data_IF_223740583877
#
_entry.id   IF_223740583877
#
_cell.length_a   1.000
_cell.length_b   1.000
_cell.length_c   1.000
_cell.angle_alpha   90.00
_cell.angle_beta   90.00
_cell.angle_gamma   90.00
#
_symmetry.space_group_name_H-M   'P 1'
#
loop_
_entity.id
_entity.type
_entity.pdbx_description
1 polymer ?
#
# COMPACT_ATOMS: atom_id res chain seq x y z
N UNK A 1 17.16 26.35 -1.36
CA UNK A 1 16.67 24.55 -1.05
C UNK A 1 15.40 24.21 -0.31
N UNK A 2 15.12 23.37 -0.94
CA UNK A 2 13.48 23.22 -0.26
C UNK A 2 13.14 22.50 1.38
N UNK A 3 11.81 22.48 1.21
CA UNK A 3 11.64 21.99 2.88
C UNK A 3 12.28 20.55 3.43
N UNK A 4 12.09 20.02 2.06
CA UNK A 4 12.53 18.36 1.85
C UNK A 4 13.54 18.36 2.54
N UNK A 5 15.01 18.88 2.10
CA UNK A 5 16.03 18.91 2.91
C UNK A 5 15.57 18.57 4.20
N UNK A 6 15.71 19.89 4.91
CA UNK A 6 15.35 20.02 6.56
C UNK A 6 14.74 19.03 7.15
N UNK A 7 13.71 18.08 6.48
CA UNK A 7 12.69 16.93 6.71
C UNK A 7 13.73 15.29 6.55
N UNK A 8 14.42 15.60 5.57
CA UNK A 8 15.62 14.58 5.22
C UNK A 8 16.74 14.56 6.40
N UNK A 9 17.10 15.62 6.44
CA UNK A 9 18.12 15.97 7.79
C UNK A 9 17.84 15.84 9.40
N UNK A 10 16.27 15.53 9.59
CA UNK A 10 15.55 15.72 10.85
C UNK A 10 15.69 16.70 11.94
N UNK A 11 15.64 17.71 11.13
CA UNK A 11 16.04 19.14 11.32
C UNK A 11 14.15 19.66 12.31
N UNK A 12 13.64 19.77 13.54
CA UNK A 12 12.55 19.58 14.43
C UNK A 12 12.33 21.48 13.90
N UNK A 13 11.02 21.69 14.24
CA UNK A 13 10.41 23.04 13.54
C UNK A 13 11.49 24.36 14.88
N UNK A 14 12.02 24.19 15.86
CA UNK A 14 12.42 25.16 16.53
C UNK A 14 14.09 25.50 15.63
N UNK A 15 14.61 24.38 15.11
CA UNK A 15 15.85 24.87 15.05
C UNK A 15 15.72 24.81 13.39
N UNK A 16 14.48 25.10 12.67
CA UNK A 16 14.31 25.48 11.48
C UNK A 16 14.96 26.92 10.79
N UNK A 17 15.95 27.37 10.30
CA UNK A 17 16.22 28.72 9.63
C UNK A 17 14.66 29.58 9.48
N UNK A 18 14.95 30.90 9.90
CA UNK A 18 13.87 32.10 9.89
C UNK A 18 13.13 32.18 8.20
N UNK A 19 13.90 31.77 7.16
CA UNK A 19 13.74 31.65 5.73
C UNK A 19 12.73 30.68 5.54
N UNK A 20 12.86 29.64 5.69
CA UNK A 20 12.18 28.03 5.58
C UNK A 20 10.82 28.52 6.67
N UNK A 21 10.74 28.75 7.99
CA UNK A 21 9.66 28.71 8.36
C UNK A 21 8.34 30.17 8.23
N UNK A 22 8.86 31.51 7.74
CA UNK A 22 8.79 32.49 6.70
C UNK A 22 7.53 31.78 5.38
N UNK A 23 8.80 30.71 4.56
CA UNK A 23 8.16 30.12 3.66
C UNK A 23 6.65 28.98 3.78
N UNK A 24 6.58 28.37 5.32
CA UNK A 24 5.77 28.07 5.96
C UNK A 24 4.68 28.50 6.41
N UNK A 25 4.44 29.82 6.53
CA UNK A 25 3.90 31.05 6.91
C UNK A 25 3.83 30.91 8.47
N UNK A 26 5.13 30.68 8.88
CA UNK A 26 5.45 30.43 10.31
C UNK A 26 4.54 29.40 11.39
N UNK A 27 3.73 28.66 10.67
CA UNK A 27 2.66 27.98 11.31
C UNK A 27 3.57 26.56 11.24
N UNK A 28 3.82 26.27 12.60
CA UNK A 28 4.56 24.73 13.26
C UNK A 28 3.21 23.70 12.41
N UNK A 29 2.15 23.75 12.34
CA UNK A 29 1.49 22.86 11.49
C UNK A 29 1.52 22.96 9.91
N UNK A 30 2.06 23.63 9.72
CA UNK A 30 2.19 23.59 7.98
C UNK A 30 3.97 22.61 7.68
N UNK A 31 4.28 22.85 8.86
CA UNK A 31 5.77 22.37 8.75
C UNK A 31 5.36 20.47 9.21
N UNK A 32 4.32 20.05 10.12
CA UNK A 32 4.06 18.96 10.34
C UNK A 32 3.18 18.13 9.62
N UNK A 33 2.33 18.76 8.55
CA UNK A 33 1.53 18.72 7.09
C UNK A 33 2.61 17.85 5.73
N UNK A 34 3.78 18.99 5.71
CA UNK A 34 4.77 18.77 5.05
C UNK A 34 5.70 17.67 5.34
N UNK A 35 5.83 17.02 6.34
CA UNK A 35 6.63 16.29 7.11
C UNK A 35 5.53 14.74 6.65
N UNK A 36 4.44 14.96 6.90
CA UNK A 36 3.32 13.74 6.21
C UNK A 36 3.39 13.38 5.07
N UNK A 37 3.16 14.53 4.32
CA UNK A 37 3.47 14.33 2.64
C UNK A 37 4.72 13.87 2.29
N UNK A 38 5.72 14.15 2.30
CA UNK A 38 7.35 13.85 2.51
C UNK A 38 7.31 12.11 2.96
N UNK A 39 7.06 12.17 3.94
CA UNK A 39 7.14 10.28 4.56
C UNK A 39 6.13 9.72 3.98
N UNK A 40 4.89 9.93 3.38
CA UNK A 40 4.08 9.16 2.39
C UNK A 40 4.87 8.64 0.93
N UNK A 41 5.34 10.08 0.43
CA UNK A 41 5.76 10.02 -0.94
C UNK A 41 7.27 8.98 -0.46
N UNK A 42 8.13 9.15 0.18
CA UNK A 42 9.19 8.45 0.41
C UNK A 42 9.23 6.74 1.17
N UNK A 43 7.57 6.51 1.64
CA UNK A 43 7.35 5.46 2.00
C UNK A 43 8.18 5.79 3.39
N UNK A 44 8.31 6.90 4.70
CA UNK A 44 9.35 6.36 5.89
C UNK A 44 9.17 5.57 6.16
N UNK A 45 9.98 5.17 7.28
CA UNK A 45 9.97 4.35 8.44
C UNK A 45 9.37 5.57 9.62
N UNK A 46 8.30 4.97 10.52
CA UNK A 46 8.19 5.75 11.59
C UNK A 46 9.12 5.75 12.38
N UNK A 47 9.64 5.26 12.90
CA UNK A 47 10.92 5.10 14.14
C UNK A 47 12.24 5.92 13.19
N UNK A 48 13.06 6.86 14.18
CA UNK A 48 13.99 7.44 13.89
C UNK A 48 13.64 8.79 12.28
N UNK A 49 12.48 9.02 12.42
CA UNK A 49 12.08 10.18 11.35
C UNK A 49 11.37 11.11 11.93
N UNK A 50 11.35 12.13 11.66
CA UNK A 50 9.91 13.33 12.50
C UNK A 50 8.90 12.60 12.57
N UNK A 51 8.08 11.64 11.72
CA UNK A 51 6.94 11.73 11.76
C UNK A 51 6.58 11.13 13.38
N UNK A 52 7.16 10.36 13.52
CA UNK A 52 7.31 10.08 14.97
C UNK A 52 6.72 11.32 16.49
N UNK A 53 7.30 12.34 15.72
CA UNK A 53 7.28 13.57 16.99
C UNK A 53 5.66 13.91 16.62
N UNK A 54 5.58 14.35 15.16
CA UNK A 54 4.45 14.81 14.95
C UNK A 54 3.23 14.04 15.25
N UNK A 55 3.30 12.69 14.74
CA UNK A 55 1.91 11.77 14.70
C UNK A 55 2.20 10.74 15.47
N UNK A 56 1.20 10.37 16.54
CA UNK A 56 1.54 10.01 17.93
C UNK A 56 1.23 8.55 17.86
N UNK A 57 1.00 7.42 16.65
CA UNK A 57 -0.37 6.53 16.74
C UNK A 57 0.49 5.81 15.70
N UNK A 58 1.84 5.27 15.58
CA UNK A 58 2.57 4.32 14.73
C UNK A 58 1.62 3.05 13.82
N UNK A 59 0.63 2.75 14.18
CA UNK A 59 0.12 1.77 13.28
C UNK A 59 -1.28 2.83 12.49
N UNK A 60 -1.75 3.72 13.09
CA UNK A 60 -2.50 4.33 11.89
C UNK A 60 -1.66 5.64 11.06
N UNK A 61 -0.36 5.86 11.57
CA UNK A 61 0.76 6.61 9.90
C UNK A 61 0.61 5.47 9.25
N UNK A 62 1.34 3.78 9.36
CA UNK A 62 1.54 3.16 8.91
C UNK A 62 0.10 2.43 7.57
N UNK A 63 -0.65 2.62 8.30
CA UNK A 63 -2.23 2.28 7.79
C UNK A 63 -2.33 3.55 6.79
N UNK A 64 -2.55 4.83 7.07
CA UNK A 64 -2.40 6.11 6.43
C UNK A 64 -1.34 5.92 4.65
N UNK A 65 -0.46 5.68 5.59
CA UNK A 65 0.75 5.07 4.30
C UNK A 65 0.51 4.16 3.26
N UNK A 66 0.29 3.08 3.69
CA UNK A 66 -0.20 2.06 3.00
C UNK A 66 -1.93 2.51 1.91
N UNK A 67 -2.54 2.90 2.27
CA UNK A 67 -3.84 3.85 1.89
C UNK A 67 -3.29 4.60 0.51
N UNK A 68 -2.16 5.90 1.16
CA UNK A 68 -1.24 6.80 0.29
C UNK A 68 -0.41 6.15 -1.09
N UNK A 69 -0.11 4.83 -0.75
CA UNK A 69 0.86 4.11 -1.59
C UNK A 69 -0.17 3.09 -2.36
N UNK A 70 -1.41 2.87 -1.86
CA UNK A 70 -1.78 1.98 -2.79
C UNK A 70 -3.03 2.99 -3.79
N UNK A 71 -3.41 4.22 -3.18
CA UNK A 71 -3.68 5.56 -4.65
C UNK A 71 -2.92 5.65 -5.34
N UNK A 72 -1.95 5.80 -4.97
CA UNK A 72 -0.87 6.33 -5.96
C UNK A 72 0.29 5.11 -6.82
N UNK A 73 -0.40 3.88 -6.40
CA UNK A 73 -0.21 2.90 -7.60
C UNK A 73 1.37 2.83 -7.11
N UNK A 74 2.15 3.39 -6.07
CA UNK A 74 3.39 2.82 -5.24
C UNK A 74 3.46 1.42 -5.53
N UNK A 75 5.16 1.21 -5.31
CA UNK A 75 5.65 -0.01 -5.26
C UNK A 75 5.51 -0.69 -3.46
N UNK A 76 5.07 -1.74 -3.53
CA UNK A 76 5.08 -2.11 -1.59
C UNK A 76 6.41 -1.97 -1.13
N UNK A 77 5.90 -0.97 0.25
CA UNK A 77 7.26 -0.63 0.81
C UNK A 77 8.15 -1.97 1.51
N UNK A 78 8.81 -2.76 0.48
CA UNK A 78 9.89 -3.82 1.53
C UNK A 78 10.71 -3.21 2.81
N UNK A 79 10.82 -2.38 2.65
CA UNK A 79 11.98 -1.73 4.00
C UNK A 79 11.52 -1.92 4.57
N UNK A 80 10.35 -1.54 5.00
CA UNK A 80 9.05 -1.66 6.31
C UNK A 80 8.35 -2.67 6.64
N UNK A 81 8.55 -4.01 5.89
CA UNK A 81 7.51 -4.86 6.13
C UNK A 81 7.48 -5.79 6.92
N UNK A 82 8.61 -5.25 7.98
CA UNK A 82 9.00 -5.88 9.23
C UNK A 82 7.74 -4.99 10.55
N UNK A 83 6.84 -4.18 10.11
CA UNK A 83 5.67 -3.26 10.31
C UNK A 83 4.74 -3.74 10.13
N UNK A 84 4.83 -3.96 8.83
CA UNK A 84 3.53 -3.81 7.95
C UNK A 84 2.85 -5.18 7.86
N UNK A 85 3.64 -6.13 7.45
CA UNK A 85 3.05 -7.39 8.02
C UNK A 85 2.23 -7.97 9.26
N UNK A 86 3.27 -7.75 10.40
CA UNK A 86 2.59 -7.80 11.72
C UNK A 86 1.86 -6.98 12.45
N UNK A 87 2.33 -5.94 11.75
CA UNK A 87 1.26 -4.72 12.40
C UNK A 87 -0.60 -4.89 11.85
N UNK A 88 -0.03 -4.92 10.53
CA UNK A 88 -1.42 -4.46 9.49
C UNK A 88 -1.86 -5.71 9.08
N UNK A 89 -1.67 -7.05 8.93
CA UNK A 89 -2.01 -8.19 8.23
C UNK A 89 -1.91 -7.87 6.82
N UNK A 90 -1.14 -6.92 6.40
CA UNK A 90 -0.96 -6.77 4.85
C UNK A 90 0.51 -6.84 4.42
N UNK A 91 0.00 -8.25 3.44
CA UNK A 91 1.60 -8.97 2.69
C UNK A 91 1.41 -8.58 1.50
N UNK A 92 2.57 -8.75 0.66
CA UNK A 92 2.88 -8.15 -0.60
C UNK A 92 1.64 -8.38 -1.49
N UNK A 93 1.36 -9.62 -1.55
CA UNK A 93 0.35 -10.94 -2.11
C UNK A 93 -0.69 -9.87 -1.98
N UNK A 94 -1.32 -9.28 -0.38
CA UNK A 94 -2.70 -8.83 -0.56
C UNK A 94 -2.77 -7.20 -1.22
N UNK A 95 -1.57 -6.61 -0.91
CA UNK A 95 -1.15 -4.95 -1.31
C UNK A 95 -1.82 -4.85 -2.50
N UNK A 96 -1.05 -5.75 -3.52
CA UNK A 96 -1.02 -5.93 -5.22
C UNK A 96 -2.47 -6.26 -5.58
N UNK A 97 -2.97 -7.51 -4.46
CA UNK A 97 -4.20 -7.96 -5.25
C UNK A 97 -5.43 -6.61 -4.73
N UNK A 98 -5.36 -6.37 -3.47
CA UNK A 98 -5.97 -4.69 -3.33
C UNK A 98 -5.84 -3.73 -4.84
N UNK A 99 -4.91 -3.33 -4.66
CA UNK A 99 -4.06 -2.22 -6.07
C UNK A 99 -4.98 -2.91 -7.50
N UNK A 100 -5.35 -4.39 -7.88
CA UNK A 100 -5.55 -4.70 -8.99
C UNK A 100 -7.34 -4.42 -9.12
N UNK A 101 -7.90 -5.06 -7.81
CA UNK A 101 -9.41 -4.36 -7.75
C UNK A 101 -9.56 -2.91 -7.77
N UNK A 102 -8.62 -2.32 -7.39
CA UNK A 102 -8.67 -0.65 -7.70
C UNK A 102 -8.51 0.20 -8.93
N UNK A 103 -7.75 -0.46 -10.02
CA UNK A 103 -7.71 -0.32 -11.10
C UNK A 103 -9.07 -0.49 -12.07
N UNK A 104 -9.32 -2.11 -11.84
CA UNK A 104 -10.17 -2.46 -12.49
C UNK A 104 -11.88 -2.02 -12.17
N UNK A 105 -11.96 -1.61 -10.86
CA UNK A 105 -12.84 -0.72 -10.66
C UNK A 105 -13.43 0.67 -11.24
N UNK A 106 -12.08 1.11 -11.42
CA UNK A 106 -11.68 2.26 -12.08
C UNK A 106 -11.35 2.34 -14.09
N UNK A 107 -11.68 0.91 -14.45
CA UNK A 107 -11.69 0.73 -15.78
C UNK A 107 -10.23 1.55 -16.17
N UNK A 108 -8.79 1.73 -15.16
CA UNK A 108 -8.03 1.42 -15.79
C UNK A 108 -7.15 0.70 -16.70
N UNK A 109 -6.25 1.15 -17.66
CA UNK A 109 -5.47 0.03 -18.21
C UNK A 109 -4.34 -0.30 -17.77
N UNK A 110 -4.32 -1.56 -17.44
CA UNK A 110 -2.98 -1.85 -16.83
C UNK A 110 -2.09 -1.04 -16.63
N UNK A 111 -1.12 -0.45 -18.02
CA UNK A 111 -0.11 0.53 -18.22
C UNK A 111 0.16 1.45 -17.36
N UNK A 112 -1.05 1.87 -16.85
CA UNK A 112 -0.95 2.77 -15.33
C UNK A 112 -0.07 2.58 -14.12
N UNK A 113 0.37 1.16 -14.19
CA UNK A 113 1.12 0.74 -13.21
C UNK A 113 2.12 0.90 -13.55
N UNK A 114 3.35 1.38 -11.98
CA UNK A 114 4.97 1.23 -12.50
C UNK A 114 5.60 0.26 -12.60
N UNK A 115 6.87 0.11 -13.45
CA UNK A 115 7.40 -0.87 -13.89
C UNK A 115 7.27 -1.81 -13.09
N UNK A 116 8.36 -1.55 -11.64
CA UNK A 116 8.38 -2.40 -10.49
C UNK A 116 7.17 -2.96 -9.68
N UNK A 117 5.94 -1.88 -9.74
CA UNK A 117 4.78 -2.28 -9.32
C UNK A 117 3.84 -3.61 -10.31
N UNK A 118 3.88 -3.20 -11.54
CA UNK A 118 4.01 -4.23 -12.55
C UNK A 118 4.63 -5.40 -12.50
N UNK A 119 5.85 -5.85 -12.34
CA UNK A 119 6.41 -6.84 -12.18
C UNK A 119 6.33 -7.29 -11.05
N UNK A 120 6.37 -6.92 -9.88
CA UNK A 120 5.62 -7.73 -8.80
C UNK A 120 3.99 -8.15 -8.55
N UNK A 121 3.29 -7.29 -9.44
CA UNK A 121 1.92 -8.30 -9.81
C UNK A 121 1.94 -9.52 -10.41
N UNK A 122 2.88 -9.63 -11.56
CA UNK A 122 2.97 -10.59 -11.98
C UNK A 122 3.72 -12.05 -11.44
N UNK A 123 4.80 -11.21 -10.71
CA UNK A 123 5.26 -12.14 -9.73
C UNK A 123 4.66 -12.37 -8.93
N UNK A 124 3.65 -12.40 -8.02
CA UNK A 124 2.89 -12.48 -7.09
C UNK A 124 1.59 -13.04 -7.08
N UNK A 125 1.10 -12.62 -8.02
CA UNK A 125 -0.51 -13.17 -8.71
C UNK A 125 -0.65 -13.68 -9.68
N UNK A 126 0.45 -13.34 -10.43
CA UNK A 126 0.71 -14.20 -12.37
C UNK A 126 -0.39 -13.16 -13.22
N UNK A 127 -0.51 -11.66 -12.69
CA UNK A 127 -0.90 -11.08 -13.60
C UNK A 127 -0.44 -9.83 -13.83
N UNK A 128 -0.22 -10.33 -15.90
CA UNK A 128 0.72 -9.41 -16.45
C UNK A 128 -0.24 -8.52 -17.01
N UNK A 129 0.07 -7.88 -17.91
CA UNK A 129 -1.18 -6.81 -19.17
C UNK A 129 -1.91 -7.84 -19.55
N UNK A 130 -1.62 -9.04 -20.09
CA UNK A 130 -2.62 -9.64 -20.89
C UNK A 130 -3.81 -10.33 -19.81
N UNK A 131 -3.32 -11.26 -19.25
CA UNK A 131 -3.98 -11.90 -18.08
C UNK A 131 -4.87 -10.54 -17.37
N UNK A 132 -4.68 -9.71 -17.72
CA UNK A 132 -5.35 -8.28 -16.56
C UNK A 132 -6.33 -7.81 -17.89
N UNK A 133 -6.40 -8.27 -19.29
CA UNK A 133 -7.44 -7.85 -20.21
C UNK A 133 -8.43 -8.65 -20.20
N UNK A 134 -7.78 -10.09 -20.06
CA UNK A 134 -8.66 -11.58 -20.00
C UNK A 134 -9.85 -11.26 -19.10
N UNK A 135 -8.85 -10.87 -17.45
CA UNK A 135 -9.58 -10.84 -16.03
C UNK A 135 -10.82 -10.10 -16.38
N UNK A 136 -10.39 -8.33 -16.75
CA UNK A 136 -11.73 -7.12 -17.25
C UNK A 136 -12.69 -7.80 -18.22
N UNK A 137 -11.75 -8.62 -19.20
CA UNK A 137 -13.17 -8.99 -20.37
C UNK A 137 -14.35 -9.94 -19.49
N UNK A 138 -13.61 -11.42 -18.56
CA UNK A 138 -14.12 -12.07 -17.84
C UNK A 138 -15.31 -10.80 -17.02
N UNK A 139 -14.90 -10.10 -16.14
CA UNK A 139 -15.38 -8.79 -15.56
C UNK A 139 -17.01 -8.35 -16.05
N UNK A 140 -16.61 -8.03 -17.19
CA UNK A 140 -17.61 -7.31 -17.86
C UNK A 140 -18.67 -7.96 -18.13
N UNK A 141 -18.40 -9.76 -18.68
CA UNK A 141 -19.01 -10.40 -19.18
C UNK A 141 -19.91 -11.16 -17.88
N UNK A 142 -19.57 -11.21 -16.71
CA UNK A 142 -19.89 -11.43 -15.52
C UNK A 142 -20.98 -10.53 -14.96
N UNK A 143 -20.81 -9.27 -15.45
CA UNK A 143 -21.68 -8.28 -15.16
C UNK A 143 -22.58 -8.32 -15.88
N UNK A 144 -22.59 -8.86 -17.67
CA UNK A 144 -23.32 -8.68 -18.25
C UNK A 144 -24.77 -9.61 -18.04
N UNK A 145 -24.18 -10.73 -17.79
CA UNK A 145 -24.97 -12.03 -16.98
C UNK A 145 -25.91 -11.87 -16.22
N UNK A 146 -25.18 -10.89 -14.92
CA UNK A 146 -25.82 -11.19 -13.75
C UNK A 146 -26.79 -9.88 -13.55
N UNK A 147 -27.25 -9.28 -14.26
CA UNK A 147 -27.71 -7.85 -13.36
C UNK A 147 -28.89 -7.74 -12.10
N UNK A 148 -29.13 -8.95 -11.98
CA UNK A 148 -30.45 -8.85 -10.65
C UNK A 148 -29.26 -9.27 -9.25
N UNK A 149 -28.00 -9.76 -9.43
CA UNK A 149 -27.12 -9.57 -8.01
C UNK A 149 -27.27 -8.74 -7.16
N UNK A 150 -27.18 -9.12 -5.73
CA UNK A 150 -27.03 -8.26 -5.00
C UNK A 150 -25.31 -7.87 -4.47
N UNK A 151 -24.54 -8.66 -5.05
CA UNK A 151 -23.15 -8.57 -4.68
C UNK A 151 -22.63 -7.21 -5.52
N UNK A 152 -21.31 -7.01 -4.48
CA UNK A 152 -20.65 -5.83 -4.86
C UNK A 152 -19.60 -6.05 -6.00
N UNK A 153 -19.49 -4.90 -6.60
CA UNK A 153 -18.59 -4.55 -7.70
C UNK A 153 -17.43 -5.34 -7.50
N UNK A 154 -17.25 -4.46 -6.12
CA UNK A 154 -15.68 -5.09 -5.29
C UNK A 154 -15.56 -6.64 -5.08
N UNK A 155 -16.57 -7.36 -4.87
CA UNK A 155 -16.63 -8.87 -4.74
C UNK A 155 -16.54 -9.53 -5.38
N UNK A 156 -17.17 -9.30 -6.90
CA UNK A 156 -17.24 -9.96 -7.99
C UNK A 156 -15.81 -9.78 -9.03
N UNK A 157 -14.84 -8.66 -8.64
CA UNK A 157 -13.85 -8.63 -8.97
C UNK A 157 -13.02 -9.45 -8.41
N UNK A 158 -12.86 -9.39 -6.55
CA UNK A 158 -12.33 -9.80 -5.92
C UNK A 158 -12.43 -12.16 -6.01
N UNK A 159 -13.79 -12.43 -6.64
CA UNK A 159 -13.78 -13.72 -7.12
C UNK A 159 -13.36 -13.96 -8.22
N UNK A 160 -12.73 -13.31 -9.33
CA UNK A 160 -12.08 -13.07 -10.28
C UNK A 160 -10.58 -13.67 -10.37
N UNK A 161 -10.29 -12.69 -9.60
CA UNK A 161 -8.53 -12.36 -9.25
C UNK A 161 -8.25 -13.49 -8.21
N UNK A 162 -6.61 -14.08 -8.59
CA UNK A 162 -6.20 -14.93 -8.31
C UNK A 162 -6.47 -15.12 -6.51
N UNK A 163 -6.74 -16.21 -5.77
CA UNK A 163 -7.19 -16.53 -4.51
C UNK A 163 -5.83 -16.49 -3.60
N UNK A 164 -4.77 -17.00 -4.03
CA UNK A 164 -3.32 -17.60 -3.96
C UNK A 164 -2.38 -16.97 -4.57
N UNK A 165 -1.21 -16.96 -3.70
CA UNK A 165 0.07 -16.31 -4.34
C UNK A 165 0.35 -17.29 -5.56
N UNK A 166 1.15 -17.41 -6.90
CA UNK A 166 1.79 -18.69 -7.59
C UNK A 166 2.32 -19.13 -6.98
N UNK A 167 2.72 -20.48 -6.70
CA UNK A 167 3.43 -21.81 -5.98
C UNK A 167 4.75 -21.52 -6.19
N UNK A 168 5.11 -21.25 -7.20
CA UNK A 168 6.91 -21.39 -7.76
C UNK A 168 7.13 -19.97 -7.81
N UNK A 169 7.38 -19.21 -6.53
CA UNK A 169 8.19 -18.11 -6.71
C UNK A 169 9.46 -18.29 -5.99
N UNK A 170 10.57 -18.12 -7.63
CA UNK A 170 11.86 -18.20 -7.20
C UNK A 170 12.47 -16.97 -6.02
N UNK A 171 12.37 -17.22 -4.96
CA UNK A 171 12.66 -16.53 -3.81
C UNK A 171 14.55 -16.67 -3.98
N UNK A 172 14.99 -14.94 -4.42
CA UNK A 172 16.64 -15.42 -4.58
C UNK A 172 16.81 -14.70 -2.82
N UNK A 173 18.00 -15.19 -2.56
CA UNK A 173 19.36 -14.98 -1.38
C UNK A 173 18.55 -13.01 -0.80
N UNK A 174 18.34 -12.38 -1.60
CA UNK A 174 17.95 -10.90 -0.92
C UNK A 174 16.65 -10.64 -0.23
N UNK A 175 16.08 -11.61 -0.95
CA UNK A 175 14.27 -11.44 -0.64
C UNK A 175 14.23 -11.84 1.19
N UNK A 176 13.84 -10.42 2.05
CA UNK A 176 13.31 -11.01 3.06
C UNK A 176 11.87 -11.39 3.16
N UNK A 177 11.52 -12.81 3.48
CA UNK A 177 10.03 -12.79 4.17
C UNK A 177 10.01 -12.76 5.54
N UNK A 178 8.51 -11.81 5.61
CA UNK A 178 8.32 -11.52 7.08
C UNK A 178 6.89 -13.17 7.44
N UNK A 179 7.46 -13.06 8.66
CA UNK A 179 5.89 -14.16 8.96
C UNK A 179 4.68 -13.13 9.80
N UNK A 180 3.34 -13.16 9.04
CA UNK A 180 2.72 -12.93 10.10
C UNK A 180 2.46 -13.32 11.19
N UNK A 181 1.86 -12.21 11.76
CA UNK A 181 1.16 -12.86 13.24
C UNK A 181 -0.66 -13.32 13.34
N UNK A 182 -0.73 -14.37 14.04
CA UNK A 182 -1.88 -14.96 14.36
C UNK A 182 -2.39 -14.01 15.61
N UNK A 183 -3.53 -13.28 15.23
CA UNK A 183 -4.33 -12.40 16.34
C UNK A 183 -5.39 -12.88 16.93
N UNK A 184 -5.99 -12.45 17.92
CA UNK A 184 -7.20 -13.02 18.93
C UNK A 184 -8.05 -13.09 18.19
N UNK A 185 -8.27 -11.98 16.99
CA UNK A 185 -9.17 -12.20 15.71
C UNK A 185 -9.16 -13.56 14.86
N UNK A 186 -8.01 -13.29 14.13
CA UNK A 186 -8.04 -14.34 13.51
C UNK A 186 -7.92 -16.22 14.21
N UNK A 187 -7.88 -16.56 15.68
CA UNK A 187 -8.60 -17.31 16.40
C UNK A 187 -9.82 -17.34 16.63
N UNK A 188 -10.71 -16.40 16.93
CA UNK A 188 -11.86 -16.35 16.81
C UNK A 188 -12.75 -16.76 15.40
N UNK A 189 -11.96 -15.93 14.18
CA UNK A 189 -12.55 -16.23 13.38
C UNK A 189 -12.12 -17.66 12.53
N UNK A 190 -11.09 -18.89 13.41
CA UNK A 190 -10.94 -20.14 13.31
C UNK A 190 -12.10 -20.81 14.16
N UNK A 191 -13.44 -21.00 13.69
CA UNK A 191 -14.19 -22.13 14.18
C UNK A 191 -13.61 -22.94 14.38
N UNK A 192 -14.30 -23.84 15.25
CA UNK A 192 -13.61 -25.22 15.49
C UNK A 192 -14.19 -26.28 14.30
N UNK A 193 -14.14 -26.12 13.43
CA UNK A 193 -14.32 -26.95 12.35
C UNK A 193 -13.22 -27.47 11.87
N UNK A 194 -12.85 -29.01 12.45
CA UNK A 194 -11.88 -29.82 11.84
C UNK A 194 -12.94 -30.92 12.08
#
# INVERSE_FOLDING_TARGET
MGVDVYIMNRVVWDELPPHIREHLSNEQKEYEKKILIFSFKYQLRYSNNLVAKVYKNEKRYYQQLMDHSLNQLMLYPYHIQDKVVPGLGLSPFRYYRSMLIKIMLAERSYDCLPNFTAADCLRLLGVGRNQYIELMNSYRSVLSSKKDMQESHSDLISNILPQYSIGNISIRGWYTARIGKVTLKDVELSSDEE
#
